data_IF_062205990140
#
_entry.id   IF_062205990140
#
_cell.length_a   1.000
_cell.length_b   1.000
_cell.length_c   1.000
_cell.angle_alpha   90.00
_cell.angle_beta   90.00
_cell.angle_gamma   90.00
#
_symmetry.space_group_name_H-M   'P 1'
#
loop_
_entity.id
_entity.type
_entity.pdbx_description
1 polymer ?
#
# COMPACT_ATOMS: atom_id res chain seq x y z
N UNK A 1 23.78 2.30 4.49
CA UNK A 1 23.63 0.84 4.71
C UNK A 1 21.70 0.60 3.61
N UNK A 2 22.08 -0.46 2.88
CA UNK A 2 20.89 -0.86 1.86
C UNK A 2 20.15 -1.72 2.42
N UNK A 3 18.75 -1.57 2.75
CA UNK A 3 17.34 -1.88 3.25
C UNK A 3 17.83 -3.24 2.37
N UNK A 4 17.93 -4.59 3.17
CA UNK A 4 17.93 -5.65 2.31
C UNK A 4 17.19 -6.49 2.15
N UNK A 5 16.49 -7.07 1.11
CA UNK A 5 14.95 -7.12 0.89
C UNK A 5 15.49 -8.89 0.11
N UNK A 6 16.79 -9.24 0.15
CA UNK A 6 17.06 -10.65 -0.69
C UNK A 6 16.22 -11.46 -0.29
N UNK A 7 15.67 -12.73 -0.99
CA UNK A 7 14.42 -13.82 -0.76
C UNK A 7 13.36 -13.34 -0.16
N UNK A 8 12.91 -12.00 0.15
CA UNK A 8 11.50 -11.75 0.41
C UNK A 8 10.31 -11.56 -0.80
N UNK A 9 9.58 -12.03 -0.09
CA UNK A 9 8.14 -12.42 -1.55
C UNK A 9 7.71 -10.96 -0.80
N UNK A 10 7.23 -9.94 -1.78
CA UNK A 10 6.07 -8.80 -1.46
C UNK A 10 5.23 -8.59 -2.32
N UNK A 11 4.11 -9.10 -1.90
CA UNK A 11 3.02 -8.54 -2.70
C UNK A 11 2.25 -7.36 -2.42
N UNK A 12 2.18 -6.28 -3.93
CA UNK A 12 1.56 -5.09 -3.69
C UNK A 12 0.52 -5.32 -4.83
N UNK A 13 -0.56 -4.97 -3.99
CA UNK A 13 -1.85 -4.87 -4.40
C UNK A 13 -2.01 -3.55 -4.90
N UNK A 14 -2.54 -3.51 -6.07
CA UNK A 14 -2.31 -2.37 -7.25
C UNK A 14 -1.14 -1.77 -7.72
N UNK A 15 -0.09 -2.49 -8.04
CA UNK A 15 1.22 -2.41 -7.99
C UNK A 15 1.33 -1.78 -10.00
N UNK A 16 0.17 -1.85 -10.40
CA UNK A 16 0.76 -1.72 -11.96
C UNK A 16 0.89 -0.03 -11.99
N UNK A 17 0.57 0.64 -11.76
CA UNK A 17 0.58 2.14 -12.02
C UNK A 17 0.70 3.43 -11.07
N UNK A 18 0.94 4.58 -10.84
CA UNK A 18 1.25 5.21 -9.93
C UNK A 18 2.22 4.91 -8.71
N UNK A 19 1.83 5.51 -7.53
CA UNK A 19 2.57 5.02 -5.96
C UNK A 19 2.81 3.63 -6.36
N UNK A 20 1.75 2.21 -6.46
CA UNK A 20 2.04 1.10 -6.46
C UNK A 20 3.37 0.74 -7.38
N UNK A 21 3.49 1.37 -8.52
CA UNK A 21 4.23 0.82 -9.58
C UNK A 21 5.91 1.15 -8.80
N UNK A 22 5.81 2.30 -8.48
CA UNK A 22 7.29 2.98 -7.91
C UNK A 22 7.38 2.16 -6.10
N UNK A 23 6.68 1.54 -6.04
CA UNK A 23 6.83 1.31 -4.35
C UNK A 23 7.21 -0.79 -4.62
N UNK A 24 6.78 -1.18 -6.00
CA UNK A 24 7.59 -2.20 -6.72
C UNK A 24 8.21 -2.33 -7.45
N UNK A 25 9.01 -1.19 -7.56
CA UNK A 25 10.08 -1.05 -7.88
C UNK A 25 11.23 -1.17 -6.88
N UNK A 26 10.48 0.32 -5.90
CA UNK A 26 11.84 -0.14 -4.90
C UNK A 26 12.04 -1.21 -3.92
N UNK A 27 10.83 -1.51 -4.13
CA UNK A 27 10.98 -3.11 -3.09
C UNK A 27 12.04 -3.98 -3.85
N UNK A 28 11.87 -4.18 -5.03
CA UNK A 28 12.57 -5.63 -6.18
C UNK A 28 14.53 -4.77 -6.34
N UNK A 29 14.28 -2.94 -6.22
CA UNK A 29 15.58 -2.79 -6.19
C UNK A 29 16.28 -3.33 -5.07
N UNK A 30 15.46 -3.30 -3.92
CA UNK A 30 16.36 -3.92 -2.49
C UNK A 30 16.46 -5.28 -2.38
N UNK A 31 16.13 -6.07 -3.16
CA UNK A 31 16.56 -7.03 -3.48
C UNK A 31 15.14 -8.38 -3.46
N UNK A 32 14.16 -7.54 -2.84
CA UNK A 32 12.66 -8.72 -2.98
C UNK A 32 12.05 -9.17 -4.05
N UNK A 33 11.39 -10.31 -4.34
CA UNK A 33 10.85 -10.85 -5.25
C UNK A 33 9.44 -10.39 -5.43
N UNK A 34 8.80 -9.45 -5.92
CA UNK A 34 7.83 -8.68 -6.11
C UNK A 34 6.43 -8.92 -6.83
N UNK A 35 5.44 -9.45 -6.57
CA UNK A 35 4.37 -9.88 -6.99
C UNK A 35 3.03 -9.07 -7.10
N UNK A 36 3.38 -8.07 -8.54
CA UNK A 36 2.64 -6.94 -8.71
C UNK A 36 1.13 -7.45 -9.29
N UNK A 37 0.39 -6.80 -8.25
CA UNK A 37 -1.26 -7.48 -8.42
C UNK A 37 -2.05 -6.24 -8.84
N UNK A 38 -3.02 -6.66 -9.89
CA UNK A 38 -3.67 -6.00 -10.77
C UNK A 38 -4.82 -6.66 -10.92
N UNK A 39 -6.00 -5.87 -10.92
CA UNK A 39 -7.57 -6.44 -11.45
C UNK A 39 -7.66 -6.39 -12.88
N UNK A 40 -7.66 -5.58 -13.30
CA UNK A 40 -8.06 -5.15 -14.86
C UNK A 40 -7.38 -4.55 -15.84
N UNK A 41 -6.07 -3.84 -15.80
CA UNK A 41 -5.30 -3.43 -16.52
C UNK A 41 -3.79 -4.29 -16.51
N UNK A 42 -3.81 -5.63 -17.64
CA UNK A 42 -2.73 -6.36 -17.74
C UNK A 42 -1.66 -5.68 -18.39
N UNK A 43 -2.08 -5.16 -19.19
CA UNK A 43 -0.28 -3.82 -19.71
C UNK A 43 0.21 -3.34 -18.95
N UNK A 44 -0.62 -2.17 -18.36
CA UNK A 44 0.51 -1.54 -17.09
C UNK A 44 0.69 -2.53 -16.55
N UNK A 45 0.18 -3.77 -15.56
CA UNK A 45 0.95 -4.57 -15.27
C UNK A 45 2.15 -5.29 -15.33
N UNK A 46 2.13 -5.53 -16.99
CA UNK A 46 3.09 -6.16 -17.77
C UNK A 46 4.20 -5.14 -17.61
N UNK A 47 4.07 -3.84 -17.75
CA UNK A 47 4.90 -2.66 -18.74
C UNK A 47 5.57 -2.62 -17.14
N UNK A 48 4.83 -2.84 -15.66
CA UNK A 48 6.09 -2.89 -14.93
C UNK A 48 7.15 -3.99 -13.97
N UNK A 49 6.42 -5.06 -14.52
CA UNK A 49 7.05 -6.28 -14.19
C UNK A 49 8.37 -5.69 -15.46
N UNK A 50 8.30 -6.13 -16.53
CA UNK A 50 9.03 -5.87 -17.32
C UNK A 50 10.14 -4.47 -16.80
N UNK A 51 10.03 -3.13 -16.85
CA UNK A 51 10.60 -2.22 -15.87
C UNK A 51 11.69 -2.43 -14.91
N UNK A 52 10.95 -3.83 -13.70
CA UNK A 52 12.06 -3.93 -12.89
C UNK A 52 12.85 -5.55 -13.24
N UNK A 53 11.86 -5.78 -14.00
CA UNK A 53 13.10 -6.87 -15.05
C UNK A 53 14.00 -6.41 -15.38
N UNK A 54 13.60 -5.28 -15.97
CA UNK A 54 14.90 -4.33 -16.79
C UNK A 54 16.09 -3.92 -16.52
N UNK A 55 15.62 -3.38 -14.83
CA UNK A 55 17.06 -2.94 -13.75
C UNK A 55 17.81 -4.23 -13.17
N UNK A 56 17.22 -5.20 -13.33
CA UNK A 56 17.71 -6.48 -12.83
C UNK A 56 17.39 -7.26 -11.51
N UNK A 57 15.93 -6.59 -11.20
CA UNK A 57 15.06 -6.90 -10.42
C UNK A 57 14.42 -8.05 -10.32
N UNK A 58 13.53 -8.78 -9.58
CA UNK A 58 12.76 -9.62 -9.57
C UNK A 58 11.04 -9.32 -9.75
N UNK A 59 10.31 -9.45 -10.49
CA UNK A 59 8.90 -9.49 -10.17
C UNK A 59 8.18 -10.46 -11.29
N UNK A 60 6.79 -10.56 -10.87
CA UNK A 60 5.76 -11.78 -11.14
C UNK A 60 4.03 -10.84 -11.42
N UNK A 61 3.72 -10.81 -12.40
CA UNK A 61 2.20 -10.69 -12.48
C UNK A 61 1.32 -11.41 -11.92
N UNK A 62 0.30 -11.32 -10.83
CA UNK A 62 -0.71 -12.21 -10.87
C UNK A 62 -2.49 -11.02 -10.52
N UNK A 63 -3.12 -11.57 -11.32
CA UNK A 63 -4.39 -10.73 -11.74
C UNK A 63 -5.33 -11.61 -10.11
N UNK A 64 -6.14 -10.43 -9.51
CA UNK A 64 -6.89 -10.97 -8.58
C UNK A 64 -7.68 -9.31 -8.14
N UNK A 65 -9.15 -9.38 -8.15
CA UNK A 65 -9.67 -8.75 -7.57
C UNK A 65 -9.59 -8.73 -5.58
N UNK A 66 -9.10 -7.75 -5.36
CA UNK A 66 -8.95 -7.99 -3.75
C UNK A 66 -10.11 -7.60 -3.25
N UNK A 67 -10.94 -7.29 -3.22
CA UNK A 67 -11.94 -6.84 -2.58
C UNK A 67 -13.46 -8.06 -3.17
N UNK A 68 -12.61 -9.12 -3.69
CA UNK A 68 -13.22 -10.79 -3.50
C UNK A 68 -12.49 -11.37 -2.76
N UNK A 69 -13.58 -12.25 -2.06
CA UNK A 69 -13.16 -13.13 -0.84
C UNK A 69 -12.07 -14.44 -1.84
N UNK A 70 -12.24 -14.93 -2.66
CA UNK A 70 -12.21 -16.08 -3.57
C UNK A 70 -11.05 -15.60 -4.20
N UNK A 71 -11.30 -14.28 -5.24
CA UNK A 71 -10.34 -13.98 -6.05
C UNK A 71 -8.99 -14.05 -5.24
N UNK A 72 -8.79 -13.16 -3.84
CA UNK A 72 -7.86 -13.13 -2.78
C UNK A 72 -7.03 -14.49 -2.61
N UNK A 73 -7.96 -15.23 -1.93
CA UNK A 73 -7.17 -16.69 -2.19
C UNK A 73 -7.19 -17.59 -3.35
N UNK A 74 -7.31 -16.99 -4.14
CA UNK A 74 -6.78 -18.10 -5.57
C UNK A 74 -5.57 -17.02 -5.97
N UNK A 75 -5.43 -15.85 -6.12
CA UNK A 75 -4.22 -14.81 -5.77
C UNK A 75 -3.39 -15.20 -4.72
N UNK A 76 -3.48 -15.37 -3.61
CA UNK A 76 -2.45 -15.78 -2.91
C UNK A 76 -2.08 -17.34 -3.32
N UNK A 77 -2.76 -18.54 -3.40
CA UNK A 77 -2.16 -19.34 -3.80
C UNK A 77 -1.72 -19.56 -4.77
N UNK A 78 -2.01 -19.19 -5.94
CA UNK A 78 -1.55 -18.89 -7.37
C UNK A 78 0.11 -18.59 -6.88
N UNK A 79 0.36 -17.11 -6.33
CA UNK A 79 1.79 -16.50 -6.09
C UNK A 79 2.68 -17.50 -5.23
N UNK A 80 2.10 -18.26 -4.48
CA UNK A 80 2.85 -19.16 -3.67
C UNK A 80 3.38 -20.51 -4.15
N UNK A 81 2.39 -20.96 -4.92
CA UNK A 81 2.51 -22.04 -6.08
C UNK A 81 3.90 -21.44 -7.05
N UNK A 82 3.45 -20.35 -7.20
CA UNK A 82 4.88 -20.01 -8.62
C UNK A 82 6.12 -19.09 -8.26
N UNK A 83 6.23 -19.11 -6.85
CA UNK A 83 7.32 -18.70 -6.16
C UNK A 83 8.04 -19.81 -5.21
N UNK A 84 7.32 -20.47 -4.85
CA UNK A 84 7.40 -21.33 -4.24
C UNK A 84 7.69 -21.26 -2.63
N UNK A 85 7.05 -19.94 -2.01
CA UNK A 85 7.65 -19.61 -0.87
C UNK A 85 6.53 -18.92 -0.22
N UNK A 86 6.01 -18.60 1.18
CA UNK A 86 4.69 -17.50 1.13
C UNK A 86 5.38 -16.62 1.38
N UNK A 87 4.18 -15.46 0.98
CA UNK A 87 4.10 -13.93 1.16
C UNK A 87 4.78 -13.50 2.28
N UNK A 88 5.89 -12.75 2.31
CA UNK A 88 6.28 -12.02 3.56
C UNK A 88 6.25 -10.74 3.84
N UNK A 89 5.68 -10.10 2.72
CA UNK A 89 5.43 -8.54 2.99
C UNK A 89 4.24 -8.17 1.90
N UNK A 90 3.26 -7.94 3.17
CA UNK A 90 1.96 -7.24 1.87
C UNK A 90 2.18 -5.66 2.10
N UNK A 91 1.83 -5.10 1.14
CA UNK A 91 1.57 -3.55 0.75
C UNK A 91 0.19 -3.52 0.10
N UNK A 92 -0.79 -3.02 1.27
CA UNK A 92 -2.10 -2.94 0.86
C UNK A 92 -2.17 -1.40 0.55
N UNK A 93 -2.07 -1.06 -1.09
CA UNK A 93 -2.22 0.23 -1.61
C UNK A 93 -3.56 0.47 -2.36
N UNK A 94 -3.84 -1.14 -3.55
CA UNK A 94 -4.84 -0.36 -4.03
C UNK A 94 -5.94 -0.07 -3.83
N UNK A 95 -6.27 0.73 -4.81
CA UNK A 95 -7.83 2.14 -4.64
C UNK A 95 -8.63 1.77 -5.90
N UNK A 96 -10.16 2.07 -5.74
CA UNK A 96 -10.97 2.23 -6.65
C UNK A 96 -10.97 3.95 -6.60
N UNK A 97 -12.21 4.05 -7.10
CA UNK A 97 -12.77 5.72 -7.90
C UNK A 97 -12.71 6.43 -6.46
N UNK A 98 -12.81 7.50 -6.25
CA UNK A 98 -12.41 8.38 -4.85
C UNK A 98 -13.06 9.74 -5.73
N UNK A 99 -14.83 9.17 -5.40
CA UNK A 99 -15.82 10.68 -5.98
C UNK A 99 -15.41 11.61 -4.64
N UNK A 100 -15.77 13.32 -5.14
CA UNK A 100 -15.51 14.07 -4.10
C UNK A 100 -17.14 14.25 -4.47
N UNK A 101 -17.83 14.38 -3.46
CA UNK A 101 -19.48 14.37 -3.08
C UNK A 101 -19.78 14.99 -1.48
N UNK A 102 -20.80 16.48 -1.84
CA UNK A 102 -21.11 16.65 -0.09
C UNK A 102 -21.61 15.57 0.50
N UNK A 103 -21.75 16.18 1.77
CA UNK A 103 -22.45 15.20 2.74
C UNK A 103 -23.75 15.06 2.21
N UNK A 104 -24.77 15.74 1.59
CA UNK A 104 -25.94 15.60 0.86
C UNK A 104 -25.85 15.06 -0.37
N UNK A 105 -25.39 14.91 -0.53
CA UNK A 105 -25.06 13.74 -2.07
C UNK A 105 -24.62 12.86 -1.97
N UNK A 106 -23.82 12.50 -0.94
CA UNK A 106 -23.14 11.33 -0.22
C UNK A 106 -24.09 9.88 0.15
N UNK A 107 -24.14 8.85 -0.24
CA UNK A 107 -25.09 7.83 -0.35
C UNK A 107 -24.22 7.17 0.81
N UNK A 108 -24.59 6.02 1.37
CA UNK A 108 -23.90 4.59 1.83
C UNK A 108 -23.09 3.77 0.69
N UNK A 109 -23.71 3.55 -0.34
CA UNK A 109 -22.78 3.07 -1.26
C UNK A 109 -21.59 3.44 -1.34
N UNK A 110 -21.60 4.85 -1.48
CA UNK A 110 -20.46 5.56 -1.77
C UNK A 110 -19.29 5.12 -0.75
N UNK A 111 -19.78 5.59 0.73
CA UNK A 111 -18.99 4.49 2.17
C UNK A 111 -18.49 3.24 1.61
N UNK A 112 -19.68 2.21 1.20
CA UNK A 112 -19.27 1.33 1.33
C UNK A 112 -18.20 1.05 0.49
N UNK A 113 -17.92 1.78 -1.13
CA UNK A 113 -17.14 1.60 -2.37
C UNK A 113 -15.94 1.50 -1.61
N UNK A 114 -15.31 2.67 -0.38
CA UNK A 114 -14.60 3.01 -0.26
C UNK A 114 -13.50 1.81 0.98
N UNK A 115 -14.74 1.49 1.67
CA UNK A 115 -14.88 1.01 2.72
C UNK A 115 -13.93 -0.70 2.40
N UNK A 116 -14.58 -1.30 0.78
CA UNK A 116 -14.43 -2.20 0.24
C UNK A 116 -12.91 -2.62 0.09
N UNK A 117 -12.53 -1.28 -0.39
CA UNK A 117 -11.25 -1.16 -0.95
C UNK A 117 -9.89 -0.94 0.55
N UNK A 118 -10.48 -0.22 1.86
CA UNK A 118 -9.56 0.11 2.36
C UNK A 118 -9.68 -0.67 4.21
N UNK A 119 -10.81 -1.31 3.67
CA UNK A 119 -10.84 -1.96 5.12
C UNK A 119 -10.93 -3.31 4.23
N UNK A 120 -12.22 -4.01 3.76
CA UNK A 120 -12.38 -5.51 3.48
C UNK A 120 -11.19 -5.70 2.62
N UNK A 121 -10.67 -5.37 1.44
CA UNK A 121 -9.55 -5.91 0.74
C UNK A 121 -8.64 -6.31 1.84
N UNK A 122 -7.87 -4.77 2.56
CA UNK A 122 -6.86 -5.65 3.43
C UNK A 122 -6.88 -6.72 4.59
N UNK A 123 -8.48 -7.41 5.14
CA UNK A 123 -8.85 -7.93 6.04
C UNK A 123 -8.28 -9.32 5.04
N UNK A 124 -8.97 -9.67 3.87
CA UNK A 124 -9.34 -10.69 3.34
C UNK A 124 -7.67 -11.04 3.00
N UNK A 125 -6.44 -10.10 2.69
CA UNK A 125 -5.51 -10.39 2.26
C UNK A 125 -4.67 -10.89 3.17
N UNK A 126 -4.43 -10.27 4.75
CA UNK A 126 -4.17 -10.37 5.88
C UNK A 126 -4.15 -11.58 6.17
N UNK A 127 -5.90 -12.25 6.15
CA UNK A 127 -6.35 -13.21 6.38
C UNK A 127 -5.67 -14.69 5.89
N UNK A 128 -5.62 -14.89 4.53
CA UNK A 128 -5.23 -15.43 3.26
C UNK A 128 -3.55 -15.92 3.69
N UNK A 129 -2.69 -14.52 3.64
CA UNK A 129 -1.50 -14.97 4.11
C UNK A 129 -0.60 -15.08 5.51
N UNK A 130 -1.41 -14.90 6.41
CA UNK A 130 -1.71 -14.84 7.75
C UNK A 130 -0.98 -16.54 8.41
N UNK A 131 -1.51 -17.29 7.52
CA UNK A 131 -1.24 -18.56 8.08
C UNK A 131 0.25 -19.06 7.92
N UNK A 132 0.98 -18.48 6.80
CA UNK A 132 2.28 -18.53 6.30
C UNK A 132 3.06 -17.55 6.85
N UNK A 133 2.94 -16.19 7.11
CA UNK A 133 3.37 -15.53 8.08
C UNK A 133 3.91 -15.75 10.10
N UNK A 134 2.64 -16.87 10.17
CA UNK A 134 3.14 -16.98 11.85
C UNK A 134 3.62 -18.18 11.52
N UNK A 135 3.63 -19.23 10.91
CA UNK A 135 4.63 -20.17 10.34
C UNK A 135 5.89 -19.93 10.43
N UNK A 136 6.38 -18.96 10.18
CA UNK A 136 7.70 -18.00 9.61
C UNK A 136 8.27 -17.34 11.04
N UNK A 137 7.11 -17.13 12.08
CA UNK A 137 7.47 -15.95 12.71
C UNK A 137 8.28 -14.27 12.51
N UNK A 138 7.44 -14.33 11.04
CA UNK A 138 8.01 -12.92 10.45
C UNK A 138 6.85 -12.73 9.63
N UNK A 139 6.82 -11.54 9.42
CA UNK A 139 5.70 -10.82 8.35
C UNK A 139 5.99 -8.81 8.93
N UNK A 140 5.29 -8.74 7.35
CA UNK A 140 5.51 -6.63 7.21
C UNK A 140 4.33 -6.30 6.57
N UNK A 141 3.53 -5.91 7.01
CA UNK A 141 2.13 -5.37 7.02
C UNK A 141 2.14 -4.14 6.82
N UNK A 142 1.87 -3.50 5.65
CA UNK A 142 1.78 -1.82 5.51
C UNK A 142 0.74 -1.44 4.67
N UNK A 143 -0.08 -0.40 5.26
CA UNK A 143 -1.63 0.03 5.12
C UNK A 143 -1.04 1.11 4.08
N UNK A 144 -1.09 1.66 2.77
CA UNK A 144 -1.07 2.64 2.64
C UNK A 144 -2.47 3.69 2.59
N UNK A 145 -2.14 4.81 3.75
CA UNK A 145 -3.12 5.62 4.67
C UNK A 145 -3.44 7.09 3.23
N UNK A 146 -3.19 7.90 3.86
CA UNK A 146 -3.54 9.58 3.45
C UNK A 146 -3.29 10.57 4.24
N UNK A 147 -2.83 11.42 4.09
CA UNK A 147 -3.14 12.63 5.06
C UNK A 147 -4.26 13.56 5.62
N UNK A 148 -4.97 12.53 4.02
CA UNK A 148 -6.26 13.56 4.68
C UNK A 148 -7.29 12.97 5.49
N UNK A 149 -6.76 12.26 6.10
CA UNK A 149 -6.78 11.46 7.53
C UNK A 149 -7.08 12.25 9.24
N UNK A 150 -5.93 13.43 8.66
CA UNK A 150 -5.47 14.53 9.68
C UNK A 150 -6.14 15.43 8.64
N UNK A 151 -6.05 15.79 7.73
CA UNK A 151 -6.84 17.36 7.10
C UNK A 151 -8.75 17.26 7.27
N UNK A 152 -8.97 16.41 7.30
CA UNK A 152 -10.19 16.03 6.76
C UNK A 152 -11.15 17.14 6.00
N UNK A 153 -10.67 17.04 4.56
CA UNK A 153 -10.70 17.93 3.51
C UNK A 153 -12.82 17.76 3.16
N UNK A 154 -13.32 18.86 3.29
CA UNK A 154 -14.50 18.86 2.52
C UNK A 154 -15.03 17.90 1.29
N UNK A 155 -15.81 17.54 0.82
CA UNK A 155 -16.60 16.83 0.33
C UNK A 155 -15.80 15.33 -0.12
N UNK A 156 -15.24 15.09 1.33
CA UNK A 156 -14.03 13.77 0.76
C UNK A 156 -15.03 12.70 1.94
N UNK A 157 -15.48 13.00 2.65
CA UNK A 157 -16.18 12.47 4.29
C UNK A 157 -16.51 11.03 3.81
N UNK A 158 -16.31 10.20 2.93
CA UNK A 158 -16.76 8.44 2.31
C UNK A 158 -15.07 8.28 2.60
N UNK A 159 -14.07 8.97 1.30
CA UNK A 159 -12.81 8.46 1.56
C UNK A 159 -11.97 8.83 2.65
N UNK A 160 -12.12 9.96 3.26
CA UNK A 160 -11.77 10.33 4.88
C UNK A 160 -12.25 9.41 5.81
N UNK A 161 -13.17 8.52 5.89
CA UNK A 161 -13.84 7.49 6.66
C UNK A 161 -13.10 6.30 6.65
N UNK A 162 -12.70 5.85 5.16
CA UNK A 162 -12.44 4.58 5.30
C UNK A 162 -10.73 4.45 5.54
N UNK A 163 -10.41 5.98 4.73
CA UNK A 163 -8.64 6.33 5.23
C UNK A 163 -8.77 6.08 6.41
N UNK A 164 -9.37 6.19 7.56
CA UNK A 164 -9.26 6.99 8.69
C UNK A 164 -9.28 5.25 9.57
N UNK A 165 -10.20 4.51 9.70
CA UNK A 165 -10.21 3.55 9.57
C UNK A 165 -8.89 2.26 9.16
N UNK A 166 -8.25 2.69 8.35
CA UNK A 166 -6.87 1.79 8.26
C UNK A 166 -6.29 1.81 9.70
N UNK A 167 -6.04 3.30 10.22
CA UNK A 167 -5.52 3.43 11.30
C UNK A 167 -5.75 2.33 12.93
N UNK A 168 -7.02 2.26 12.64
CA UNK A 168 -7.06 1.43 13.98
C UNK A 168 -7.10 0.11 13.63
N UNK A 169 -7.29 -0.09 12.35
CA UNK A 169 -7.12 -1.81 11.88
C UNK A 169 -5.13 -1.71 12.07
N UNK A 170 -4.68 -0.92 11.77
CA UNK A 170 -2.94 -1.02 11.82
C UNK A 170 -2.60 -1.44 13.41
N UNK A 171 -2.98 -0.23 14.33
CA UNK A 171 -3.04 -0.83 15.59
C UNK A 171 -3.55 -2.05 16.25
N UNK A 172 -4.62 -2.44 16.12
CA UNK A 172 -5.25 -3.31 16.11
C UNK A 172 -4.33 -4.60 16.09
N UNK A 173 -3.99 -4.66 15.15
CA UNK A 173 -3.63 -5.85 14.19
C UNK A 173 -1.86 -5.77 14.37
N UNK A 174 -0.83 -4.54 14.95
CA UNK A 174 0.07 -4.32 15.06
C UNK A 174 -0.15 -5.55 16.77
N UNK A 175 -0.80 -5.16 17.61
CA UNK A 175 -0.97 -5.49 18.34
C UNK A 175 -1.34 -7.33 19.02
N UNK A 176 -1.79 -7.55 18.26
CA UNK A 176 -2.65 -8.98 17.75
C UNK A 176 -1.77 -10.02 17.04
N UNK A 177 -1.11 -9.43 16.17
CA UNK A 177 0.01 -9.97 15.79
C UNK A 177 1.58 -10.22 16.20
N UNK A 178 1.94 -8.72 16.83
CA UNK A 178 3.46 -9.06 17.37
C UNK A 178 4.10 -10.11 17.62
N UNK A 179 3.56 -10.28 18.70
CA UNK A 179 3.65 -12.10 19.30
C UNK A 179 4.00 -13.45 18.35
N UNK A 180 3.81 -12.82 17.19
CA UNK A 180 4.51 -13.62 16.22
C UNK A 180 5.32 -13.14 15.15
N UNK A 181 6.00 -12.10 16.08
CA UNK A 181 7.40 -11.20 14.94
C UNK A 181 6.47 -10.73 13.66
N UNK A 182 5.16 -10.38 13.49
CA UNK A 182 4.49 -9.74 12.39
C UNK A 182 4.36 -8.52 12.69
N UNK A 183 5.18 -7.27 11.86
CA UNK A 183 4.70 -5.62 12.13
C UNK A 183 3.90 -5.32 11.43
N UNK A 184 3.00 -4.13 11.74
CA UNK A 184 1.64 -3.69 10.93
C UNK A 184 2.11 -2.40 10.62
N UNK A 185 2.00 -1.89 9.70
CA UNK A 185 2.42 -0.02 10.15
C UNK A 185 1.64 0.71 8.80
N UNK A 186 1.10 1.80 9.00
CA UNK A 186 0.65 3.03 7.87
C UNK A 186 1.42 4.30 7.84
N UNK A 187 1.53 4.28 6.30
CA UNK A 187 2.12 5.13 5.70
C UNK A 187 1.31 6.30 5.08
N UNK A 188 1.38 7.61 5.49
CA UNK A 188 0.31 8.57 5.05
C UNK A 188 1.10 9.43 3.92
N UNK A 189 0.88 9.33 2.71
CA UNK A 189 1.11 10.03 1.90
C UNK A 189 0.62 11.72 1.89
N UNK A 190 1.45 12.57 1.26
CA UNK A 190 0.98 13.31 1.00
C UNK A 190 -0.01 13.61 -0.67
N UNK A 191 -0.18 14.41 -1.34
CA UNK A 191 -0.35 15.03 -2.42
C UNK A 191 0.71 14.29 -3.38
N UNK A 192 1.04 13.29 -3.93
CA UNK A 192 1.69 12.87 -4.33
C UNK A 192 1.65 12.70 -6.09
N UNK A 193 2.30 13.51 -7.21
CA UNK A 193 1.47 13.23 -8.99
C UNK A 193 1.71 11.82 -9.21
N UNK A 194 0.75 11.84 -9.72
CA UNK A 194 1.12 10.63 -10.80
C UNK A 194 0.48 10.56 -11.56
N UNK A 195 0.78 9.89 -12.80
CA UNK A 195 -0.09 9.96 -14.66
C UNK A 195 -1.64 10.34 -14.33
N UNK A 196 -2.51 10.12 -13.16
CA UNK A 196 -3.54 9.86 -12.77
C UNK A 196 -3.81 11.78 -13.07
N UNK A 197 -2.90 12.65 -12.94
CA UNK A 197 -2.69 13.58 -11.97
C UNK A 197 -2.15 15.10 -12.82
N UNK A 198 -1.87 14.41 -13.95
CA UNK A 198 -1.50 15.23 -15.61
C UNK A 198 -2.57 16.10 -15.63
N UNK A 199 -1.70 17.19 -15.27
CA UNK A 199 -2.00 18.54 -15.84
C UNK A 199 -2.87 19.28 -14.73
N UNK A 200 -2.55 18.55 -13.52
CA UNK A 200 -3.38 19.50 -11.77
C UNK A 200 -2.59 20.16 -11.53
N UNK A 201 -2.82 22.02 -11.63
CA UNK A 201 -1.83 22.82 -10.43
C UNK A 201 -1.77 22.31 -9.34
N UNK A 202 -0.53 22.40 -9.21
CA UNK A 202 -0.33 22.13 -7.52
C UNK A 202 0.44 22.76 -7.22
N UNK A 203 0.27 24.42 -7.23
CA UNK A 203 1.38 25.45 -6.54
C UNK A 203 0.95 25.82 -5.53
N UNK A 204 -0.37 26.01 -4.69
CA UNK A 204 -1.35 26.21 -4.02
C UNK A 204 -0.94 25.10 -2.63
N UNK A 205 -0.95 23.86 -3.13
CA UNK A 205 -0.74 22.55 -2.28
C UNK A 205 0.75 22.93 -2.10
N UNK A 206 1.98 22.89 -3.40
CA UNK A 206 3.66 23.28 -2.45
C UNK A 206 3.65 24.16 -1.55
N UNK A 207 2.72 25.39 -1.80
CA UNK A 207 3.09 26.49 -0.84
C UNK A 207 2.92 26.27 0.67
N UNK A 208 1.89 25.58 1.01
CA UNK A 208 1.48 24.96 1.96
C UNK A 208 2.41 23.55 2.81
N UNK A 209 2.98 23.15 2.17
CA UNK A 209 4.09 22.44 2.63
C UNK A 209 5.32 22.45 3.10
N UNK A 210 5.82 22.66 4.46
CA UNK A 210 6.91 23.44 4.75
C UNK A 210 8.19 23.18 4.04
N UNK A 211 8.00 21.88 3.27
CA UNK A 211 9.79 21.59 2.34
C UNK A 211 9.78 22.30 1.37
N UNK A 212 8.62 23.12 1.32
CA UNK A 212 7.96 23.64 -0.11
C UNK A 212 8.33 23.43 -1.68
N UNK A 213 8.14 22.42 -1.24
CA UNK A 213 7.98 20.91 -2.84
C UNK A 213 7.01 19.75 -2.62
N UNK A 214 6.96 19.45 -4.12
CA UNK A 214 6.24 18.17 -4.05
C UNK A 214 6.87 17.22 -4.12
N UNK A 215 6.22 15.98 -3.15
CA UNK A 215 6.67 14.69 -3.08
C UNK A 215 6.72 13.84 -4.20
N UNK A 216 7.87 12.63 -4.36
CA UNK A 216 7.77 11.88 -5.30
C UNK A 216 7.00 10.29 -4.90
N UNK A 217 6.58 9.50 -6.08
CA UNK A 217 6.49 8.59 -5.46
C UNK A 217 7.38 7.77 -5.06
N UNK A 218 8.71 7.59 -5.31
CA UNK A 218 10.17 7.24 -5.17
C UNK A 218 9.99 7.33 -3.35
N UNK A 219 10.01 8.80 -2.72
CA UNK A 219 9.76 8.73 -1.17
C UNK A 219 8.61 7.87 -0.67
N UNK A 220 7.62 7.68 -1.06
CA UNK A 220 6.52 6.36 -0.76
C UNK A 220 6.99 5.40 -0.75
N UNK A 221 7.70 4.60 -1.77
CA UNK A 221 8.52 3.66 -2.16
C UNK A 221 9.83 3.41 -1.08
N UNK A 222 10.52 4.61 -0.42
CA UNK A 222 11.72 4.50 0.15
C UNK A 222 11.01 4.17 2.01
N UNK A 223 9.90 4.79 1.98
CA UNK A 223 9.66 4.47 3.44
C UNK A 223 9.09 3.14 3.89
N UNK A 224 8.29 2.30 2.59
CA UNK A 224 7.77 1.34 2.51
C UNK A 224 9.25 0.03 2.39
N UNK A 225 10.24 0.60 2.27
CA UNK A 225 11.33 -0.27 1.55
C UNK A 225 12.18 -0.50 3.10
N UNK A 226 11.92 0.58 3.75
CA UNK A 226 12.39 1.09 5.47
C UNK A 226 11.71 -0.08 6.04
N UNK A 227 10.12 0.19 6.37
CA UNK A 227 9.37 -0.41 6.96
C UNK A 227 9.54 -1.91 7.01
N UNK A 228 9.65 -2.11 5.24
CA UNK A 228 9.89 -3.67 5.15
C UNK A 228 11.27 -4.40 5.31
N UNK A 229 11.68 -3.59 5.69
CA UNK A 229 13.00 -4.43 6.18
C UNK A 229 13.35 -4.67 7.61
N UNK A 230 14.25 -5.11 8.18
CA UNK A 230 14.81 -5.42 9.41
C UNK A 230 14.96 -4.65 10.20
N UNK A 231 15.15 -3.28 10.08
CA UNK A 231 16.07 -2.03 10.38
C UNK A 231 14.65 -1.62 10.93
N UNK A 232 13.48 -1.76 10.32
CA UNK A 232 12.34 -1.46 11.01
C UNK A 232 11.48 -2.49 11.93
N UNK A 233 11.97 -4.12 12.64
CA UNK A 233 11.59 -4.84 12.68
C UNK A 233 10.85 -4.58 14.63
N UNK A 234 11.35 -3.24 14.72
CA UNK A 234 10.73 -2.67 15.95
C UNK A 234 10.11 -1.91 16.53
N UNK A 235 9.44 -1.62 14.87
CA UNK A 235 8.15 -0.91 14.79
C UNK A 235 7.28 -1.15 14.28
N UNK A 236 6.33 -0.98 15.13
CA UNK A 236 4.52 -1.91 14.84
C UNK A 236 3.95 -0.64 15.43
N UNK A 237 2.27 -0.84 14.89
CA UNK A 237 1.09 0.15 15.26
C UNK A 237 1.41 1.53 14.37
N UNK A 238 2.33 1.77 14.03
CA UNK A 238 2.77 3.24 14.06
C UNK A 238 2.28 4.03 12.31
N UNK A 239 1.79 5.03 12.65
CA UNK A 239 1.46 5.97 11.43
C UNK A 239 2.41 7.38 10.89
N UNK A 240 3.58 6.70 9.54
CA UNK A 240 4.29 7.52 9.10
C UNK A 240 4.08 8.70 8.06
N UNK A 241 3.45 9.53 8.21
CA UNK A 241 3.36 10.88 7.32
C UNK A 241 5.00 11.09 6.18
N UNK A 242 4.46 10.93 5.00
CA UNK A 242 5.41 11.26 4.49
C UNK A 242 4.82 12.08 3.51
N UNK A 243 4.94 13.21 3.41
CA UNK A 243 4.09 14.82 3.23
C UNK A 243 4.89 16.12 2.95
N UNK A 244 6.20 16.00 3.23
CA UNK A 244 6.77 16.96 3.63
C UNK A 244 6.34 17.77 4.91
N UNK A 245 5.86 17.44 5.70
CA UNK A 245 5.64 18.33 6.78
C UNK A 245 3.94 18.87 6.53
N UNK A 246 3.35 18.73 5.67
CA UNK A 246 2.27 19.10 5.18
C UNK A 246 0.74 19.02 6.36
N UNK A 247 1.10 17.50 7.31
CA UNK A 247 0.58 17.28 8.58
C UNK A 247 1.55 16.62 9.67
N UNK A 248 0.98 16.43 10.79
CA UNK A 248 2.25 15.40 11.51
C UNK A 248 1.63 14.15 11.77
N UNK A 249 2.22 13.06 12.69
CA UNK A 249 1.88 12.28 13.60
C UNK A 249 0.45 12.19 14.22
N UNK A 250 -0.42 11.42 14.35
CA UNK A 250 -1.28 11.32 15.12
C UNK A 250 -1.44 9.98 16.55
#
# INVERSE_FOLDING_TARGET
>A
MTHNLNGKIALVTGGSRGIGRHISANLADSGAIVIVNYANNQEAAQQTVDFILSTGGKALLVKGDVTDEESVKHLVKQTEEKVGENIGILINNATGPQPELSIEESTWDDYLDQLNFFVKAPLLLTKAILPGMKKKNEGRIINIGSEVIQMGNPNFSNYVTAKSSQLGMTRSWASELGPFGITVNLINPGFIPVERHEGIDTSEYKKGVPLCKMGEPRDIGNAVVFLASNEAKFITGQCLSVNGGNTFGI
#
